data_IF_865095429816
#
_entry.id   IF_865095429816
#
_cell.length_a   1.000
_cell.length_b   1.000
_cell.length_c   1.000
_cell.angle_alpha   90.00
_cell.angle_beta   90.00
_cell.angle_gamma   90.00
#
_symmetry.space_group_name_H-M   'P 1'
#
loop_
_entity.id
_entity.type
_entity.pdbx_description
1 polymer ?
#
# COMPACT_ATOMS: atom_id res chain seq x y z
N UNK A 1 -5.09 -10.46 -6.23
CA UNK A 1 -4.40 -10.40 -4.86
C UNK A 1 -3.12 -9.49 -5.29
N UNK A 2 -3.29 -8.23 -4.33
CA UNK A 2 -2.60 -7.10 -4.92
C UNK A 2 -1.15 -7.20 -3.93
N UNK A 3 0.10 -7.42 -4.61
CA UNK A 3 1.28 -7.46 -3.37
C UNK A 3 1.88 -6.45 -3.25
N UNK A 4 2.55 -5.85 -2.51
CA UNK A 4 3.27 -4.66 -2.57
C UNK A 4 5.51 -5.39 -2.23
N UNK A 5 5.68 -4.96 -2.98
CA UNK A 5 7.34 -5.29 -3.29
C UNK A 5 7.93 -4.22 -3.58
N UNK A 6 9.84 -4.55 -3.15
CA UNK A 6 10.58 -3.48 -3.60
C UNK A 6 10.64 -4.29 -5.35
N UNK A 7 11.48 -3.34 -6.29
CA UNK A 7 11.78 -3.55 -7.18
C UNK A 7 13.00 -4.81 -7.19
N UNK A 8 12.94 -5.59 -7.73
CA UNK A 8 13.66 -6.64 -7.77
C UNK A 8 14.93 -6.70 -8.74
N UNK A 9 15.19 -5.73 -9.78
CA UNK A 9 16.46 -4.83 -10.30
C UNK A 9 16.16 -3.60 -10.70
N UNK A 10 17.32 -2.98 -10.85
CA UNK A 10 17.32 -1.92 -11.69
C UNK A 10 16.45 -1.50 -12.91
N UNK A 11 16.45 -2.41 -14.13
CA UNK A 11 15.28 -2.27 -15.34
C UNK A 11 13.59 -1.93 -14.33
N UNK A 12 13.54 -2.78 -13.00
CA UNK A 12 12.02 -2.67 -13.25
C UNK A 12 11.79 -1.53 -12.43
N UNK A 13 13.05 -1.09 -11.50
CA UNK A 13 12.97 0.20 -10.77
C UNK A 13 12.41 1.70 -12.10
N UNK A 14 13.27 1.43 -12.94
CA UNK A 14 13.15 2.79 -13.87
C UNK A 14 11.67 2.43 -14.47
N UNK A 15 10.87 1.35 -14.55
CA UNK A 15 9.41 1.05 -15.20
C UNK A 15 8.72 1.18 -14.21
N UNK A 16 8.70 1.32 -12.68
CA UNK A 16 8.11 1.75 -12.41
C UNK A 16 7.92 3.49 -11.86
N UNK A 17 9.61 3.64 -12.15
CA UNK A 17 9.57 5.32 -11.80
C UNK A 17 8.58 6.25 -13.44
N UNK A 18 8.98 5.62 -14.79
CA UNK A 18 8.30 5.46 -15.82
C UNK A 18 6.64 5.83 -15.73
N UNK A 19 6.36 4.73 -15.16
CA UNK A 19 4.88 4.66 -15.41
C UNK A 19 4.23 6.08 -14.18
N UNK A 20 4.73 6.04 -12.98
CA UNK A 20 4.89 7.73 -12.41
C UNK A 20 4.77 8.66 -13.04
N UNK A 21 5.53 8.51 -13.85
CA UNK A 21 6.04 9.75 -14.40
C UNK A 21 4.74 9.82 -15.94
N UNK A 22 4.24 8.86 -16.37
CA UNK A 22 3.41 8.99 -17.20
C UNK A 22 1.65 8.68 -16.60
N UNK A 23 1.52 9.11 -15.49
CA UNK A 23 1.07 9.41 -15.16
C UNK A 23 -0.28 8.00 -14.81
N UNK A 24 0.36 6.80 -14.91
CA UNK A 24 -0.17 5.20 -14.84
C UNK A 24 -0.09 5.14 -13.26
N UNK A 25 -0.08 5.75 -12.79
CA UNK A 25 -0.24 5.10 -11.35
C UNK A 25 -1.36 5.32 -10.56
N UNK A 26 -2.05 4.76 -9.56
CA UNK A 26 -2.85 4.67 -8.75
C UNK A 26 -2.63 5.35 -7.06
N UNK A 27 -3.13 6.50 -6.98
CA UNK A 27 -3.39 7.29 -5.56
C UNK A 27 -3.69 5.49 -4.57
N UNK A 28 -3.12 5.68 -3.04
CA UNK A 28 -3.04 4.54 -2.45
C UNK A 28 -4.75 4.68 -1.74
N UNK A 29 -5.15 6.26 -1.93
CA UNK A 29 -6.30 6.40 -1.01
C UNK A 29 -7.26 5.37 -1.82
N UNK A 30 -7.31 5.60 -3.43
CA UNK A 30 -8.33 5.08 -4.28
C UNK A 30 -8.23 3.73 -4.06
N UNK A 31 -7.13 3.01 -4.11
CA UNK A 31 -6.95 1.71 -3.64
C UNK A 31 -7.19 1.00 -2.57
N UNK A 32 -7.12 1.75 -1.54
CA UNK A 32 -7.64 1.07 -0.14
C UNK A 32 -9.48 1.91 -0.31
N UNK A 33 -10.21 3.15 -0.69
CA UNK A 33 -11.55 3.19 -1.05
C UNK A 33 -11.90 2.07 -1.66
N UNK A 34 -11.32 1.73 -2.76
CA UNK A 34 -11.57 0.26 -3.51
C UNK A 34 -12.11 -1.12 -2.79
N UNK A 35 -11.15 -1.30 -1.70
CA UNK A 35 -10.78 -2.49 -1.07
C UNK A 35 -12.07 -2.20 -0.20
N UNK A 36 -12.35 -1.19 0.56
CA UNK A 36 -13.08 -1.12 2.06
C UNK A 36 -14.18 -0.44 1.60
N UNK A 37 -14.85 -0.33 0.50
CA UNK A 37 -16.14 0.33 -0.40
C UNK A 37 -16.67 1.66 0.26
N UNK A 38 -15.55 2.43 1.03
CA UNK A 38 -15.89 4.09 1.84
C UNK A 38 -14.44 4.80 1.70
N UNK A 39 -14.30 6.26 1.89
CA UNK A 39 -13.97 7.14 1.70
C UNK A 39 -12.31 6.65 2.97
N UNK A 40 -11.32 6.38 2.86
CA UNK A 40 -10.43 5.67 4.14
C UNK A 40 -10.48 7.33 4.90
N UNK A 41 -9.84 7.00 6.67
CA UNK A 41 -9.23 8.31 7.27
C UNK A 41 -7.71 8.72 6.58
N UNK A 42 -7.78 9.47 7.13
CA UNK A 42 -6.37 9.68 7.37
C UNK A 42 -5.31 9.07 8.08
N UNK A 43 -5.46 8.35 8.93
CA UNK A 43 -4.88 7.70 10.55
C UNK A 43 -4.75 6.53 9.41
N UNK A 44 -6.03 5.71 9.01
CA UNK A 44 -5.85 4.59 8.15
C UNK A 44 -5.11 4.51 6.99
N UNK A 45 -4.74 5.44 6.37
CA UNK A 45 -3.82 5.75 4.90
C UNK A 45 -2.19 6.17 5.53
N UNK A 46 -2.62 6.54 7.09
CA UNK A 46 -0.50 6.67 7.15
C UNK A 46 -0.20 5.61 8.28
N UNK A 47 -1.26 5.06 8.60
CA UNK A 47 -0.53 3.96 9.02
C UNK A 47 -0.26 2.72 8.54
N UNK A 48 -1.23 2.84 7.05
CA UNK A 48 -0.64 1.55 5.52
C UNK A 48 0.75 2.19 5.20
N UNK A 49 0.83 3.34 4.76
CA UNK A 49 2.14 4.02 4.45
C UNK A 49 3.47 3.72 5.15
N UNK A 50 2.99 3.80 6.75
CA UNK A 50 4.03 3.62 7.74
C UNK A 50 4.63 2.10 7.46
N UNK A 51 3.19 0.59 7.68
CA UNK A 51 3.85 -0.39 7.20
C UNK A 51 4.32 -1.04 6.25
N UNK A 52 3.65 0.12 4.89
CA UNK A 52 4.86 -0.81 3.47
C UNK A 52 5.85 -0.23 3.67
N UNK A 53 6.51 1.21 4.28
CA UNK A 53 7.94 1.97 4.39
C UNK A 53 8.76 0.93 5.68
N UNK A 54 8.02 0.24 6.64
CA UNK A 54 8.44 -0.91 7.11
C UNK A 54 8.84 -2.32 6.36
N UNK A 55 8.17 -2.82 5.48
CA UNK A 55 8.29 -3.53 4.95
C UNK A 55 9.23 -3.53 3.83
N UNK A 56 9.44 -2.62 3.30
CA UNK A 56 10.62 -2.26 2.20
C UNK A 56 11.74 -2.12 3.05
N UNK A 57 11.96 -1.72 4.21
CA UNK A 57 13.01 -2.10 4.61
C UNK A 57 13.53 -3.19 4.99
N UNK A 58 13.10 -3.94 5.68
CA UNK A 58 12.56 -5.31 6.34
C UNK A 58 12.78 -6.25 4.68
N UNK A 59 12.93 -5.97 3.54
CA UNK A 59 13.01 -6.70 2.43
C UNK A 59 11.95 -7.76 2.78
N UNK A 60 10.78 -7.42 2.88
CA UNK A 60 9.34 -8.12 2.86
C UNK A 60 8.26 -7.63 1.90
N UNK A 61 7.68 -9.21 1.74
CA UNK A 61 6.68 -9.09 0.82
C UNK A 61 5.13 -8.49 1.55
N UNK A 62 4.28 -7.69 1.24
CA UNK A 62 3.13 -8.06 2.18
C UNK A 62 1.84 -7.90 0.98
N UNK A 63 1.01 -9.13 1.19
CA UNK A 63 -0.43 -8.75 0.74
C UNK A 63 -0.94 -7.45 0.96
N UNK A 64 -1.20 -6.54 0.43
CA UNK A 64 -1.74 -4.82 0.44
C UNK A 64 -3.30 -5.74 0.94
N UNK A 65 -4.05 -6.32 0.48
CA UNK A 65 -5.08 -6.85 0.91
C UNK A 65 -5.32 -6.74 2.50
N UNK A 66 -4.44 -7.88 2.48
CA UNK A 66 -4.39 -8.33 4.34
C UNK A 66 -3.82 -7.53 4.70
N UNK A 67 -3.47 -6.37 4.76
CA UNK A 67 -2.14 -5.26 5.60
C UNK A 67 -4.12 -4.64 5.69
N UNK A 68 -4.31 -4.16 4.85
CA UNK A 68 -5.56 -3.07 4.72
C UNK A 68 -6.20 -3.74 6.21
N UNK A 69 -7.05 -4.61 5.46
CA UNK A 69 -8.11 -5.49 6.30
C UNK A 69 -7.72 -5.22 7.79
N UNK A 70 -6.24 -6.14 7.73
CA UNK A 70 -5.43 -6.43 9.76
C UNK A 70 -5.06 -4.79 10.36
N UNK A 71 -5.35 -4.13 9.80
CA UNK A 71 -5.06 -2.63 10.19
C UNK A 71 -6.71 -1.78 10.48
N UNK A 72 -7.39 -2.28 9.81
CA UNK A 72 -8.91 -1.52 10.27
C UNK A 72 -9.41 -2.83 11.53
N UNK A 73 -9.07 -4.10 11.64
CA UNK A 73 -9.43 -4.85 12.61
C UNK A 73 -8.90 -4.32 13.97
N UNK A 74 -7.43 -4.10 13.68
CA UNK A 74 -6.77 -3.51 14.77
C UNK A 74 -7.50 -2.10 15.50
N UNK A 75 -7.92 -1.24 14.34
CA UNK A 75 -8.63 -0.07 14.68
C UNK A 75 -9.89 -0.09 15.55
N UNK A 76 -10.60 -1.06 15.04
CA UNK A 76 -11.66 -1.64 15.76
C UNK A 76 -12.00 -1.96 16.88
N UNK A 77 -10.77 -3.11 17.49
CA UNK A 77 -10.71 -3.75 18.54
C UNK A 77 -10.28 -2.72 19.67
N UNK A 78 -9.69 -1.55 19.25
CA UNK A 78 -8.94 -0.73 20.36
C UNK A 78 -10.10 0.63 20.22
N UNK A 79 -11.42 0.49 19.99
CA UNK A 79 -12.81 1.07 20.37
C UNK A 79 -13.93 0.67 21.19
#
# INVERSE_FOLDING_TARGET
MSSVRAPKDEEERRKAILAVALGMGRCIEDVVEEIIGEIPDEALILAIKNRIQFAQEAEETIDFTSLVEGIIELQNDNV
#
